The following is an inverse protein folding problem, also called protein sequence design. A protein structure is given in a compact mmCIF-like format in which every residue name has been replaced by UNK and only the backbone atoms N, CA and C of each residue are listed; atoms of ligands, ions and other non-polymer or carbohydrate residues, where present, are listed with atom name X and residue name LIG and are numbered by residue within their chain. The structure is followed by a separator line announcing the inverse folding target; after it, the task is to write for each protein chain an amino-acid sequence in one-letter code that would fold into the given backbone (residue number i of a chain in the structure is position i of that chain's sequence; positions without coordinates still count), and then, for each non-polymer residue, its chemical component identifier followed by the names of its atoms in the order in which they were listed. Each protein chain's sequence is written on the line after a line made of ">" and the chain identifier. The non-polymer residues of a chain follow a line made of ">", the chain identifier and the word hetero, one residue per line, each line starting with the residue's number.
data_IF_446894307537
#
_entry.id   IF_446894307537
#
_cell.length_a   1.000
_cell.length_b   1.000
_cell.length_c   1.000
_cell.angle_alpha   90.00
_cell.angle_beta   90.00
_cell.angle_gamma   90.00
#
_symmetry.space_group_name_H-M   'P 1'
#
loop_
_entity.id
_entity.type
_entity.pdbx_description
1 polymer ?
#
# COMPACT_ATOMS: atom_id res chain seq x y z
N UNK A 1 -20.80 3.92 17.65
CA UNK A 1 -20.94 4.81 19.08
C UNK A 1 -21.10 4.11 20.77
N UNK A 2 -20.18 4.32 21.60
CA UNK A 2 -19.76 2.96 22.57
C UNK A 2 -21.09 4.08 23.33
N UNK A 3 -22.17 2.82 24.13
CA UNK A 3 -23.05 3.61 25.26
C UNK A 3 -22.33 3.94 26.43
N UNK A 4 -22.95 5.53 26.23
CA UNK A 4 -22.64 6.37 27.28
C UNK A 4 -22.88 6.33 28.69
N UNK A 5 -23.92 5.22 28.44
CA UNK A 5 -24.93 5.11 29.72
C UNK A 5 -24.46 4.37 31.07
N UNK A 6 -23.22 4.17 30.81
CA UNK A 6 -22.51 2.80 32.01
C UNK A 6 -21.67 3.22 32.97
N UNK A 7 -20.62 4.53 32.24
CA UNK A 7 -19.63 4.64 33.27
C UNK A 7 -20.09 6.58 33.69
N UNK A 8 -20.66 6.35 35.25
CA UNK A 8 -20.94 8.07 35.94
C UNK A 8 -19.37 8.73 36.33
N UNK A 9 -18.58 7.57 36.53
CA UNK A 9 -17.26 8.25 36.92
C UNK A 9 -16.05 8.48 36.42
N UNK A 10 -15.93 7.49 34.70
CA UNK A 10 -14.93 7.26 33.62
C UNK A 10 -15.46 8.22 32.77
N UNK A 11 -16.43 9.36 32.77
CA UNK A 11 -16.73 10.14 31.68
C UNK A 11 -16.00 10.82 31.40
N UNK A 12 -15.24 11.59 32.31
CA UNK A 12 -14.40 12.46 31.85
C UNK A 12 -13.00 12.14 30.85
N UNK A 13 -12.50 10.76 31.30
CA UNK A 13 -11.59 9.86 30.56
C UNK A 13 -12.10 9.08 29.43
N UNK A 14 -13.01 8.96 29.39
CA UNK A 14 -13.91 8.65 27.62
C UNK A 14 -13.33 9.84 26.54
N UNK A 15 -14.47 10.86 27.45
CA UNK A 15 -14.24 12.12 26.75
C UNK A 15 -12.75 12.64 26.17
N UNK A 16 -11.88 12.42 26.82
CA UNK A 16 -10.23 13.12 26.88
C UNK A 16 -9.72 11.91 25.57
N UNK A 17 -10.30 10.37 25.75
CA UNK A 17 -9.54 9.61 24.89
C UNK A 17 -10.18 10.15 23.68
N UNK A 18 -11.50 10.09 23.61
CA UNK A 18 -12.38 10.68 21.80
C UNK A 18 -11.64 11.40 21.75
N UNK A 19 -11.72 13.17 22.27
CA UNK A 19 -11.26 13.77 21.93
C UNK A 19 -9.57 13.81 21.39
N UNK A 20 -9.14 13.10 21.89
CA UNK A 20 -7.67 12.91 21.46
C UNK A 20 -7.27 11.91 20.35
N UNK A 21 -8.06 11.27 19.97
CA UNK A 21 -8.18 10.44 18.91
C UNK A 21 -8.71 11.47 17.71
N UNK A 22 -9.78 12.28 18.14
CA UNK A 22 -10.44 12.85 16.58
C UNK A 22 -9.28 14.31 16.82
N UNK A 23 -8.42 14.34 17.26
CA UNK A 23 -7.37 15.51 17.33
C UNK A 23 -6.39 14.44 16.36
N UNK A 24 -5.88 13.52 16.94
CA UNK A 24 -4.68 13.18 16.10
C UNK A 24 -4.81 12.39 14.92
N UNK A 25 -6.26 12.10 14.40
CA UNK A 25 -6.66 11.39 13.53
C UNK A 25 -7.35 11.79 12.91
N UNK A 26 -7.34 13.31 12.77
CA UNK A 26 -8.64 14.51 12.24
C UNK A 26 -8.68 14.16 11.10
N UNK A 27 -7.28 13.23 10.04
CA UNK A 27 -7.56 12.93 8.44
C UNK A 27 -8.30 11.76 8.39
N UNK A 28 -8.82 10.59 9.44
CA UNK A 28 -9.73 9.65 9.28
C UNK A 28 -10.81 9.74 9.21
N UNK A 29 -11.20 11.45 10.45
CA UNK A 29 -12.68 11.57 10.51
C UNK A 29 -13.22 12.68 9.53
N UNK A 30 -12.34 13.32 9.07
CA UNK A 30 -12.63 14.71 7.92
C UNK A 30 -12.34 13.90 6.35
N UNK A 31 -12.50 13.62 6.02
CA UNK A 31 -12.04 12.80 4.49
C UNK A 31 -11.60 13.43 3.30
N UNK A 32 -11.99 15.01 3.98
CA UNK A 32 -11.62 16.51 2.60
C UNK A 32 -10.28 16.34 2.95
N UNK A 33 -9.37 15.94 3.53
CA UNK A 33 -7.68 16.59 4.12
C UNK A 33 -7.23 15.50 3.07
N UNK A 34 -6.04 16.12 2.11
CA UNK A 34 -5.05 15.50 1.44
C UNK A 34 -4.52 14.26 1.66
N UNK A 35 -4.22 14.44 3.42
CA UNK A 35 -3.84 12.82 4.23
C UNK A 35 -4.85 11.52 4.05
N UNK A 36 -5.47 12.20 3.62
CA UNK A 36 -7.34 11.32 3.88
C UNK A 36 -7.11 10.36 2.68
N UNK A 37 -7.02 11.27 1.51
CA UNK A 37 -6.54 10.70 0.20
C UNK A 37 -6.09 9.36 0.14
N UNK A 38 -4.88 9.06 0.76
CA UNK A 38 -4.86 7.56 0.52
C UNK A 38 -4.86 6.10 1.47
N UNK A 39 -5.77 6.98 2.46
CA UNK A 39 -6.58 6.17 3.41
C UNK A 39 -7.82 5.22 2.71
N UNK A 40 -8.44 6.73 2.13
CA UNK A 40 -9.64 6.31 1.69
C UNK A 40 -9.17 5.47 0.19
N UNK A 41 -8.57 5.37 -0.49
CA UNK A 41 -8.09 4.61 -1.75
C UNK A 41 -7.90 3.48 -1.11
N UNK A 42 -7.27 3.52 -0.58
CA UNK A 42 -6.79 2.22 0.65
C UNK A 42 -7.97 1.24 0.56
N UNK A 43 -8.91 1.55 1.51
CA UNK A 43 -10.36 1.18 1.75
C UNK A 43 -11.30 1.17 0.90
N UNK A 44 -11.26 1.74 -0.64
CA UNK A 44 -12.06 1.40 -1.14
C UNK A 44 -11.93 0.67 -2.11
N UNK A 45 -10.44 0.03 -1.88
CA UNK A 45 -9.79 -0.55 -3.21
C UNK A 45 -9.94 -2.36 -2.48
N UNK A 46 -10.05 -2.13 -1.05
CA UNK A 46 -10.28 -3.62 -0.39
C UNK A 46 -11.35 -4.25 -0.87
N UNK A 47 -11.43 -5.74 -0.92
CA UNK A 47 -13.16 -5.86 -1.63
C UNK A 47 -14.06 -6.07 -0.15
N UNK A 48 -13.41 -6.19 0.89
CA UNK A 48 -14.03 -6.25 2.22
C UNK A 48 -14.99 -5.61 2.69
N UNK A 49 -13.92 -3.91 2.11
CA UNK A 49 -14.94 -2.77 2.84
C UNK A 49 -15.48 -1.41 1.69
N UNK A 50 -15.05 -1.70 0.62
CA UNK A 50 -15.26 -0.89 -0.62
C UNK A 50 -16.03 0.48 0.03
N UNK A 51 -17.44 0.41 -0.20
CA UNK A 51 -18.20 1.70 -0.13
C UNK A 51 -19.33 1.20 1.57
N UNK A 52 -18.69 0.24 2.37
CA UNK A 52 -19.48 0.65 3.25
C UNK A 52 -19.49 1.17 4.82
N UNK A 53 -17.83 1.33 4.18
CA UNK A 53 -17.42 2.10 6.08
C UNK A 53 -17.90 3.78 5.88
N UNK A 54 -17.98 4.50 4.58
CA UNK A 54 -18.42 5.44 3.72
C UNK A 54 -19.75 6.61 4.85
N UNK A 55 -19.91 7.72 5.12
CA UNK A 55 -21.01 8.36 5.71
C UNK A 55 -21.59 9.05 4.34
N UNK A 56 -22.83 8.66 4.05
CA UNK A 56 -23.29 9.17 3.28
C UNK A 56 -22.90 10.44 2.32
N UNK A 57 -22.79 11.11 3.82
CA UNK A 57 -22.20 12.81 3.12
C UNK A 57 -20.77 12.85 2.00
N UNK A 58 -20.25 11.25 2.30
CA UNK A 58 -18.56 11.35 1.74
C UNK A 58 -19.09 10.33 0.52
N UNK A 59 -20.01 9.70 0.57
CA UNK A 59 -20.03 8.29 -1.04
C UNK A 59 -19.73 9.23 -2.40
N UNK A 60 -19.80 10.31 -2.62
CA UNK A 60 -19.80 10.98 -3.68
C UNK A 60 -18.32 11.41 -4.01
N UNK A 61 -18.44 11.75 -2.85
CA UNK A 61 -16.50 12.88 -2.80
C UNK A 61 -15.55 11.33 -3.29
N UNK A 62 -15.47 10.30 -2.14
CA UNK A 62 -14.71 9.25 -2.22
C UNK A 62 -14.99 8.28 -3.68
N UNK A 63 -16.33 8.97 -4.16
CA UNK A 63 -16.82 7.72 -5.56
C UNK A 63 -15.74 8.52 -6.32
N UNK A 64 -15.41 9.66 -6.72
CA UNK A 64 -14.64 10.50 -7.48
C UNK A 64 -12.99 10.62 -7.18
N UNK A 65 -12.81 10.70 -6.46
CA UNK A 65 -11.47 10.36 -5.97
C UNK A 65 -10.93 9.01 -6.14
N UNK A 66 -11.86 8.12 -5.89
CA UNK A 66 -11.57 6.60 -6.30
C UNK A 66 -11.69 6.64 -8.05
N UNK A 67 -12.51 7.28 -8.92
CA UNK A 67 -12.36 7.21 -10.34
C UNK A 67 -11.44 7.73 -11.04
N UNK A 68 -11.11 9.21 -10.29
CA UNK A 68 -9.71 9.68 -10.77
C UNK A 68 -8.82 9.18 -10.55
N UNK A 69 -8.51 8.31 -9.22
CA UNK A 69 -7.50 7.97 -9.54
C UNK A 69 -7.14 6.77 -10.02
N UNK A 70 -7.95 5.67 -10.46
CA UNK A 70 -8.09 4.75 -11.72
C UNK A 70 -7.90 5.63 -13.20
N UNK A 71 -8.22 6.84 -13.41
CA UNK A 71 -7.62 7.06 -14.75
C UNK A 71 -6.10 7.30 -14.79
N UNK A 72 -5.56 7.82 -13.27
CA UNK A 72 -4.43 8.38 -12.86
C UNK A 72 -3.16 6.85 -13.27
N UNK A 73 -3.64 5.84 -12.42
CA UNK A 73 -3.19 4.59 -12.55
C UNK A 73 -2.94 4.16 -13.72
N UNK A 74 -3.77 4.33 -14.91
CA UNK A 74 -4.15 3.65 -16.17
C UNK A 74 -3.36 4.52 -17.37
N UNK A 75 -3.05 5.83 -16.97
CA UNK A 75 -1.97 7.07 -17.63
C UNK A 75 -0.80 6.63 -17.40
N UNK A 76 -0.24 6.70 -15.69
CA UNK A 76 0.59 6.44 -15.37
C UNK A 76 1.78 4.95 -16.41
N UNK A 77 0.90 4.25 -17.01
CA UNK A 77 1.50 3.51 -16.96
C UNK A 77 2.14 3.26 -18.90
N UNK A 78 1.44 4.56 -19.42
CA UNK A 78 1.92 5.26 -20.40
C UNK A 78 3.50 5.75 -20.43
N UNK A 79 3.50 6.36 -19.42
CA UNK A 79 4.82 7.41 -19.25
C UNK A 79 5.88 6.13 -18.57
N UNK A 80 5.76 4.81 -17.78
CA UNK A 80 6.42 4.10 -17.39
C UNK A 80 7.55 3.04 -18.25
N UNK A 81 6.44 3.07 -19.74
CA UNK A 81 7.12 3.05 -21.14
C UNK A 81 7.58 3.56 -21.83
N UNK A 82 7.63 4.82 -21.53
CA UNK A 82 8.73 6.11 -22.42
C UNK A 82 9.32 6.28 -21.62
N UNK A 83 9.89 6.46 -20.15
CA UNK A 83 11.04 6.96 -20.04
C UNK A 83 12.07 6.02 -20.24
N UNK A 84 12.94 6.19 -21.17
CA UNK A 84 14.55 5.80 -21.42
C UNK A 84 15.15 6.89 -21.25
N UNK A 85 15.22 6.56 -19.36
CA UNK A 85 16.01 7.81 -18.88
C UNK A 85 17.28 6.98 -19.00
N UNK A 86 17.98 8.31 -19.65
CA UNK A 86 19.52 8.07 -19.75
C UNK A 86 19.99 8.95 -19.14
N UNK A 87 20.13 8.53 -17.79
CA UNK A 87 21.05 9.34 -16.47
C UNK A 87 22.00 8.19 -15.97
N UNK A 88 23.04 8.74 -16.75
CA UNK A 88 24.48 8.65 -16.52
C UNK A 88 25.15 9.12 -14.97
N UNK A 89 24.49 8.09 -13.99
CA UNK A 89 25.00 7.73 -12.54
C UNK A 89 25.47 5.95 -12.29
N UNK A 90 26.50 5.68 -11.51
CA UNK A 90 26.69 4.55 -11.25
C UNK A 90 25.68 3.37 -10.98
N UNK A 91 25.88 2.71 -12.40
CA UNK A 91 25.16 1.71 -12.52
C UNK A 91 24.66 0.26 -11.72
N UNK A 92 25.25 0.21 -10.40
CA UNK A 92 25.15 -0.86 -9.40
C UNK A 92 23.89 -0.65 -8.46
N UNK A 93 23.28 0.77 -8.31
CA UNK A 93 21.81 0.79 -7.28
C UNK A 93 20.93 0.80 -8.04
N UNK A 94 20.99 0.72 -9.26
CA UNK A 94 19.45 0.51 -10.18
C UNK A 94 18.87 -0.82 -10.19
N UNK A 95 19.98 -1.59 -10.32
CA UNK A 95 19.68 -3.19 -10.49
C UNK A 95 19.35 -3.71 -9.06
N UNK A 96 19.48 -3.03 -8.26
CA UNK A 96 19.20 -4.10 -6.53
C UNK A 96 18.26 -3.49 -6.36
N UNK A 97 17.28 -1.36 -6.42
CA UNK A 97 15.63 -1.69 -6.91
C UNK A 97 15.38 -1.94 -7.77
N UNK A 98 15.27 -2.04 -8.62
CA UNK A 98 15.18 -3.13 -10.03
C UNK A 98 14.11 -4.32 -9.29
N UNK A 99 14.76 -5.18 -8.53
CA UNK A 99 14.84 -6.34 -8.21
C UNK A 99 13.28 -6.19 -7.45
N UNK A 100 13.15 -5.03 -6.72
CA UNK A 100 12.16 -4.19 -5.98
C UNK A 100 10.71 -4.06 -6.74
N UNK A 101 11.23 -3.90 -7.98
CA UNK A 101 10.05 -2.91 -8.80
C UNK A 101 9.50 -4.18 -9.68
N UNK A 102 10.40 -4.86 -10.18
CA UNK A 102 10.26 -6.28 -10.78
C UNK A 102 8.80 -7.17 -10.17
N UNK A 103 9.21 -7.47 -8.99
CA UNK A 103 8.02 -8.08 -8.01
C UNK A 103 6.39 -7.30 -7.88
N UNK A 104 6.71 -6.23 -8.71
CA UNK A 104 5.29 -4.84 -9.14
C UNK A 104 4.84 -6.29 -10.17
N UNK A 105 3.98 -7.41 -9.47
CA UNK A 105 3.52 -7.67 -10.77
C UNK A 105 3.14 -7.16 -12.33
N UNK A 106 3.40 -7.88 -13.28
CA UNK A 106 3.03 -8.01 -14.77
C UNK A 106 1.87 -8.15 -14.35
N UNK A 107 0.82 -7.31 -13.95
CA UNK A 107 -0.59 -7.43 -15.15
C UNK A 107 -0.86 -7.08 -16.23
N UNK A 108 -0.58 -8.25 -16.97
CA UNK A 108 -1.10 -8.19 -18.55
C UNK A 108 -2.16 -7.56 -18.68
N UNK A 109 -2.34 -6.50 -19.48
CA UNK A 109 -3.57 -5.71 -19.95
C UNK A 109 -3.60 -5.79 -21.45
N UNK A 110 -5.00 -5.53 -21.68
CA UNK A 110 -5.18 -5.19 -23.23
C UNK A 110 -5.15 -3.96 -22.87
N UNK A 111 -4.25 -2.95 -23.28
CA UNK A 111 -4.55 -1.52 -22.93
C UNK A 111 -5.42 -0.50 -24.56
N UNK A 112 -6.16 -0.60 -24.56
CA UNK A 112 -7.00 0.04 -25.37
C UNK A 112 -8.47 1.20 -25.17
N UNK A 113 -8.86 1.07 -23.45
CA UNK A 113 -9.80 1.44 -22.94
C UNK A 113 -10.19 2.73 -22.91
N UNK A 114 -11.26 3.10 -23.55
CA UNK A 114 -11.85 4.60 -23.19
C UNK A 114 -12.13 4.71 -22.07
N UNK A 115 -12.07 6.05 -21.49
CA UNK A 115 -12.29 6.94 -19.89
C UNK A 115 -13.74 5.92 -19.46
N UNK A 116 -14.76 5.85 -20.38
CA UNK A 116 -16.05 4.92 -19.70
C UNK A 116 -16.13 3.64 -19.73
N UNK A 117 -15.11 3.34 -20.15
CA UNK A 117 -14.86 1.89 -19.87
C UNK A 117 -13.90 1.35 -18.17
N UNK A 118 -12.90 2.19 -17.60
CA UNK A 118 -12.64 2.51 -16.65
C UNK A 118 -13.39 2.42 -15.46
N UNK A 119 -13.92 3.74 -16.03
CA UNK A 119 -15.34 3.65 -15.00
C UNK A 119 -16.80 3.13 -14.51
N UNK A 120 -16.59 2.08 -16.32
CA UNK A 120 -17.56 1.06 -15.81
C UNK A 120 -17.07 -0.20 -15.07
N UNK A 121 -15.83 -0.49 -15.36
CA UNK A 121 -14.76 -1.67 -14.31
C UNK A 121 -15.01 -1.17 -13.01
N UNK A 122 -14.44 0.00 -12.72
CA UNK A 122 -14.19 0.60 -11.52
C UNK A 122 -16.13 0.56 -10.57
N UNK A 123 -17.19 1.09 -11.10
CA UNK A 123 -18.41 0.69 -10.91
C UNK A 123 -18.95 -0.91 -10.76
N UNK A 124 -18.42 -1.80 -11.69
CA UNK A 124 -18.94 -2.90 -11.54
C UNK A 124 -18.51 -3.76 -10.42
N UNK A 125 -17.05 -3.16 -10.18
CA UNK A 125 -16.07 -4.12 -8.78
C UNK A 125 -17.09 -3.25 -7.54
N UNK A 126 -17.54 -1.73 -7.27
CA UNK A 126 -18.11 -0.97 -6.48
C UNK A 126 -19.30 -1.90 -6.46
N UNK A 127 -19.89 -2.37 -7.22
CA UNK A 127 -21.28 -3.03 -6.95
C UNK A 127 -20.91 -4.50 -6.91
N UNK A 128 -20.14 -5.54 -6.96
CA UNK A 128 -19.98 -6.77 -6.57
C UNK A 128 -19.72 -6.94 -5.00
N UNK A 129 -20.56 -7.89 -4.98
CA UNK A 129 -21.01 -8.44 -3.53
C UNK A 129 -19.36 -9.22 -2.92
N UNK A 130 -18.92 -9.61 -3.71
CA UNK A 130 -17.58 -10.63 -3.94
C UNK A 130 -16.41 -9.79 -2.65
N UNK A 131 -16.29 -10.63 -1.30
CA UNK A 131 -15.40 -9.73 -0.76
C UNK A 131 -14.07 -10.30 -0.55
N UNK A 132 -13.80 -11.47 -1.58
CA UNK A 132 -12.39 -12.23 -1.74
C UNK A 132 -11.72 -11.67 -2.69
N UNK A 133 -10.30 -11.73 -1.65
CA UNK A 133 -9.49 -11.54 -3.09
C UNK A 133 -8.65 -11.33 -4.24
N UNK A 134 -9.81 -12.87 -4.63
CA UNK A 134 -9.76 -13.11 -6.07
C UNK A 134 -10.11 -12.51 -7.36
N UNK A 135 -11.49 -11.56 -6.68
CA UNK A 135 -11.95 -10.99 -7.11
C UNK A 135 -11.32 -9.59 -7.70
N UNK A 136 -10.22 -9.08 -7.49
CA UNK A 136 -9.05 -8.28 -8.04
C UNK A 136 -8.34 -8.58 -9.40
N UNK A 137 -8.51 -9.99 -9.25
CA UNK A 137 -7.96 -10.67 -10.36
C UNK A 137 -9.05 -10.58 -12.08
N UNK A 138 -10.20 -10.16 -12.00
CA UNK A 138 -10.88 -9.65 -12.75
C UNK A 138 -11.02 -8.23 -13.06
N UNK A 139 -10.24 -7.61 -11.76
CA UNK A 139 -10.07 -6.12 -12.26
C UNK A 139 -8.83 -5.25 -12.09
N UNK A 140 -8.26 -5.70 -12.92
CA UNK A 140 -6.73 -5.08 -13.23
C UNK A 140 -6.53 -3.82 -12.47
N UNK A 141 -7.08 -2.36 -13.22
CA UNK A 141 -7.06 -1.26 -12.39
C UNK A 141 -6.75 -0.95 -10.87
N UNK A 142 -8.29 -2.29 -10.30
CA UNK A 142 -8.75 -2.04 -8.73
C UNK A 142 -7.20 -2.69 -8.50
N UNK A 143 -6.74 -3.77 -9.17
CA UNK A 143 -5.58 -4.91 -8.39
C UNK A 143 -4.32 -3.61 -8.26
N UNK A 144 -3.47 -3.13 -8.94
CA UNK A 144 -2.90 -2.39 -9.62
C UNK A 144 -2.85 -1.25 -8.07
N UNK A 145 -4.49 -0.27 -7.74
CA UNK A 145 -4.19 0.36 -6.97
C UNK A 145 -4.36 -0.47 -5.74
N UNK A 146 -4.69 -1.37 -5.23
CA UNK A 146 -4.79 -2.01 -4.04
C UNK A 146 -3.44 -2.66 -3.55
N UNK A 147 -2.40 -2.97 -4.50
CA UNK A 147 -1.21 -3.27 -3.94
C UNK A 147 -0.36 -0.97 -3.82
N UNK A 148 -0.48 -0.56 -4.89
CA UNK A 148 -0.38 0.62 -4.65
C UNK A 148 -0.45 1.11 -2.96
N UNK A 149 -1.26 0.71 -2.44
CA UNK A 149 -1.98 1.75 -1.40
C UNK A 149 -1.98 0.49 -0.28
N UNK A 150 -2.00 -0.43 -0.49
CA UNK A 150 -2.16 -1.83 0.68
C UNK A 150 -0.86 -2.12 0.72
N UNK A 151 0.18 -2.39 -0.15
CA UNK A 151 1.21 -3.11 0.08
C UNK A 151 2.25 -2.48 0.22
N UNK A 152 2.83 -1.28 0.63
CA UNK A 152 3.43 -0.22 0.98
C UNK A 152 4.38 -1.16 2.34
N UNK A 153 5.61 -1.07 1.79
CA UNK A 153 6.41 -1.92 2.83
C UNK A 153 6.48 -1.16 4.05
N UNK A 154 5.97 -2.08 5.30
CA UNK A 154 6.02 -1.18 6.47
C UNK A 154 8.08 -1.50 6.89
N UNK A 155 8.46 -0.18 6.60
CA UNK A 155 10.04 -0.07 6.55
C UNK A 155 10.71 -0.37 7.85
N UNK A 156 9.85 -0.80 9.22
CA UNK A 156 10.68 -0.93 10.07
C UNK A 156 10.71 -2.44 10.50
N UNK A 157 9.41 -3.40 10.58
CA UNK A 157 9.82 -4.63 10.88
C UNK A 157 10.69 -5.71 9.60
N UNK A 158 10.42 -5.73 8.57
CA UNK A 158 11.63 -6.60 7.91
C UNK A 158 12.39 -6.25 8.06
N UNK A 159 12.74 -5.01 8.52
CA UNK A 159 14.33 -4.06 8.18
C UNK A 159 14.95 -4.38 9.74
N UNK A 160 14.25 -4.64 10.49
CA UNK A 160 14.61 -5.02 12.59
C UNK A 160 15.27 -6.64 11.99
N UNK A 161 14.20 -7.14 11.63
CA UNK A 161 14.75 -8.76 11.33
C UNK A 161 15.87 -9.29 10.70
N UNK A 162 16.15 -8.33 9.97
CA UNK A 162 16.57 -7.89 8.78
C UNK A 162 18.20 -7.67 9.72
N UNK A 163 18.17 -6.73 10.60
CA UNK A 163 19.66 -6.25 11.34
C UNK A 163 19.79 -7.26 12.36
N UNK A 164 18.68 -7.47 12.89
CA UNK A 164 18.42 -8.84 14.23
C UNK A 164 19.45 -10.06 13.42
N UNK A 165 19.31 -10.38 12.12
CA UNK A 165 20.01 -11.50 11.61
C UNK A 165 21.41 -11.43 10.81
N UNK A 166 21.48 -9.86 10.73
CA UNK A 166 22.68 -9.24 10.67
C UNK A 166 23.75 -9.35 11.72
N UNK A 167 23.31 -9.66 13.05
CA UNK A 167 23.70 -9.47 14.20
C UNK A 167 24.70 -10.60 14.23
N UNK A 168 24.40 -11.82 13.63
CA UNK A 168 24.96 -13.45 13.13
C UNK A 168 26.19 -13.28 12.97
N UNK A 169 25.86 -12.16 11.45
CA UNK A 169 27.11 -12.23 10.76
C UNK A 169 27.91 -10.76 11.13
N UNK A 170 27.41 -9.96 12.13
CA UNK A 170 28.69 -8.93 12.76
C UNK A 170 28.49 -10.22 14.06
N UNK A 171 30.01 -11.24 13.95
CA UNK A 171 30.60 -11.64 15.23
C UNK A 171 32.08 -10.97 15.90
N UNK A 172 32.16 -10.69 16.99
CA UNK A 172 33.61 -10.35 17.07
C UNK A 172 34.81 -11.69 16.39
N UNK A 173 34.16 -12.20 15.90
CA UNK A 173 35.39 -13.40 15.31
C UNK A 173 35.34 -13.10 13.67
N UNK A 174 34.46 -12.05 12.98
CA UNK A 174 34.61 -11.75 12.03
C UNK A 174 34.47 -10.21 12.03
N UNK A 175 34.59 -9.59 12.59
CA UNK A 175 34.85 -7.92 12.89
C UNK A 175 35.83 -7.80 11.88
N UNK A 176 36.91 -7.98 10.72
CA UNK A 176 36.95 -7.72 9.52
C UNK A 176 36.20 -8.09 8.04
N UNK A 177 35.43 -7.88 8.15
CA UNK A 177 34.55 -8.05 7.08
C UNK A 177 34.32 -6.33 6.58
N UNK A 178 34.40 -6.51 5.05
CA UNK A 178 33.92 -5.05 4.06
C UNK A 178 32.93 -4.92 4.13
N UNK A 179 32.53 -3.81 4.18
CA UNK A 179 30.96 -3.64 3.90
C UNK A 179 30.45 -4.18 3.11
N UNK A 180 30.35 -4.14 1.87
CA UNK A 180 30.54 -4.82 0.80
C UNK A 180 29.95 -6.49 0.82
N UNK A 181 31.21 -7.23 1.70
CA UNK A 181 30.82 -8.48 1.86
C UNK A 181 29.70 -8.55 3.28
N UNK A 182 29.96 -7.93 3.96
CA UNK A 182 28.67 -8.01 5.00
C UNK A 182 27.35 -7.89 3.95
N UNK A 183 27.16 -6.13 3.33
CA UNK A 183 25.73 -6.33 2.51
C UNK A 183 25.34 -7.90 1.75
N UNK A 184 26.53 -8.34 1.09
CA UNK A 184 26.09 -9.59 0.16
C UNK A 184 25.73 -10.97 0.96
N UNK A 185 26.54 -11.12 2.32
CA UNK A 185 26.08 -12.00 3.42
C UNK A 185 25.10 -11.74 3.49
N UNK A 186 24.29 -10.68 4.17
CA UNK A 186 22.90 -10.04 4.69
C UNK A 186 22.31 -10.62 3.99
N UNK A 187 21.76 -10.42 2.40
CA UNK A 187 21.19 -10.30 0.97
C UNK A 187 21.35 -11.90 0.94
N UNK A 188 22.25 -12.73 0.67
CA UNK A 188 22.13 -14.08 0.57
C UNK A 188 21.47 -14.87 1.96
N UNK A 189 21.24 -14.13 3.45
CA UNK A 189 20.78 -15.01 4.12
C UNK A 189 19.47 -14.27 4.11
N UNK A 190 18.94 -13.43 3.55
CA UNK A 190 17.54 -13.48 2.89
C UNK A 190 17.23 -14.26 2.16
N UNK A 191 17.58 -14.63 1.44
CA UNK A 191 17.00 -15.08 -0.17
C UNK A 191 16.73 -16.53 0.05
N UNK A 192 17.95 -17.06 1.29
CA UNK A 192 17.92 -18.51 1.85
C UNK A 192 16.53 -18.63 2.66
N UNK A 193 16.13 -17.63 3.68
CA UNK A 193 14.94 -17.59 4.60
C UNK A 193 13.70 -17.68 3.98
N UNK A 194 13.61 -16.68 2.92
CA UNK A 194 12.20 -16.58 1.89
C UNK A 194 12.07 -18.17 1.11
N UNK A 195 13.23 -18.58 0.54
CA UNK A 195 13.25 -20.29 0.25
C UNK A 195 12.94 -21.50 0.97
N UNK A 196 12.66 -21.44 2.07
CA UNK A 196 12.51 -22.67 3.10
C UNK A 196 10.46 -21.77 3.86
N UNK A 197 10.29 -21.40 2.68
CA UNK A 197 8.63 -21.02 3.31
C UNK A 197 7.47 -21.47 2.22
N UNK A 198 8.14 -22.38 1.22
CA UNK A 198 7.35 -23.16 0.08
C UNK A 198 7.68 -24.29 0.12
#
# INVERSE_FOLDING_TARGET
>A
MINQSTYLHCRPLCFNIISSLEKRFDYIFDLKKVKSKSFILSAISHPKFKQSWIPNRYKSYCKQIFFDECYLINTDKEAVLNTDENVDSDNSDQEFFQVLSENCLDVDIDIQSNHNCINAQAMEYLNSKNKDFNVLNSFPIIKKMFFKYNTTLPSSAPVERLFSSGSQIMTPRRNRLNDKTFEMLLCCRCQNLNSNHF
#
